data_IF_069395219723
#
_entry.id   IF_069395219723
#
_cell.length_a   1.000
_cell.length_b   1.000
_cell.length_c   1.000
_cell.angle_alpha   90.00
_cell.angle_beta   90.00
_cell.angle_gamma   90.00
#
_symmetry.space_group_name_H-M   'P 1'
#
loop_
_entity.id
_entity.type
_entity.pdbx_description
1 polymer ?
#
# COMPACT_ATOMS: atom_id res chain seq x y z
N UNK A 1 32.02 16.67 4.64
CA UNK A 1 31.82 15.27 4.78
C UNK A 1 32.11 15.32 6.42
N UNK A 2 30.22 15.90 7.21
CA UNK A 2 30.96 16.01 8.59
C UNK A 2 30.43 14.69 9.25
N UNK A 3 31.58 13.99 8.95
CA UNK A 3 31.43 12.60 10.01
C UNK A 3 31.32 12.14 11.39
N UNK A 4 31.05 12.79 12.31
CA UNK A 4 30.44 13.21 13.55
C UNK A 4 29.70 11.81 13.73
N UNK A 5 30.47 11.05 15.11
CA UNK A 5 29.77 9.94 15.36
C UNK A 5 28.69 10.46 15.64
N UNK A 6 27.18 9.41 15.50
CA UNK A 6 26.19 10.05 15.85
C UNK A 6 25.84 9.97 17.37
N UNK A 7 25.49 10.01 18.46
CA UNK A 7 25.22 10.89 19.92
C UNK A 7 25.04 9.72 20.60
N UNK A 8 24.68 9.30 21.83
CA UNK A 8 24.31 8.09 22.44
C UNK A 8 23.04 7.85 22.63
N UNK A 9 21.97 9.25 22.25
CA UNK A 9 20.58 8.95 22.37
C UNK A 9 20.42 8.87 20.86
N UNK A 10 21.04 9.17 19.97
CA UNK A 10 20.58 8.84 18.88
C UNK A 10 21.24 7.05 18.63
N UNK A 11 21.78 6.42 19.38
CA UNK A 11 22.42 5.23 19.21
C UNK A 11 20.91 4.23 19.98
N UNK A 12 20.54 5.18 20.84
CA UNK A 12 19.28 4.09 21.75
C UNK A 12 18.28 4.06 21.10
N UNK A 13 18.08 5.17 20.22
CA UNK A 13 16.69 5.32 19.62
C UNK A 13 17.10 4.17 17.96
N UNK A 14 18.38 4.60 17.20
CA UNK A 14 18.63 3.60 16.26
C UNK A 14 18.22 1.90 16.90
N UNK A 15 18.87 1.45 17.99
CA UNK A 15 18.50 -0.16 18.32
C UNK A 15 17.21 -0.25 18.75
N UNK A 16 16.45 0.75 18.98
CA UNK A 16 14.96 0.19 19.24
C UNK A 16 14.49 0.31 18.04
N UNK A 17 14.37 1.58 16.82
CA UNK A 17 13.97 1.30 16.01
C UNK A 17 14.12 0.16 14.86
N UNK A 18 15.33 -0.23 14.72
CA UNK A 18 16.26 -1.98 14.27
C UNK A 18 14.76 -2.50 15.08
N UNK A 19 14.83 -3.08 16.10
CA UNK A 19 13.82 -3.96 16.85
C UNK A 19 12.40 -3.67 16.64
N UNK A 20 12.27 -2.31 16.67
CA UNK A 20 10.54 -2.12 15.92
C UNK A 20 10.77 -2.87 14.57
N UNK A 21 11.25 -2.18 13.23
CA UNK A 21 11.77 -2.92 12.21
C UNK A 21 11.77 -4.58 11.72
N UNK A 22 12.42 -4.96 12.43
CA UNK A 22 12.25 -6.60 12.62
C UNK A 22 11.45 -7.16 13.14
N UNK A 23 9.85 -6.47 13.43
CA UNK A 23 8.74 -7.00 13.94
C UNK A 23 8.25 -7.25 12.54
N UNK A 24 8.39 -6.20 12.23
CA UNK A 24 7.04 -5.84 10.84
C UNK A 24 7.70 -4.84 10.05
N UNK A 25 6.96 -4.55 8.56
CA UNK A 25 7.39 -3.62 7.71
C UNK A 25 6.83 -2.26 8.24
N UNK A 26 8.10 -1.29 7.86
CA UNK A 26 7.50 0.04 8.09
C UNK A 26 7.77 0.61 6.74
N UNK A 27 7.01 2.01 5.98
CA UNK A 27 7.56 2.64 5.14
C UNK A 27 8.37 3.64 5.72
N UNK A 28 9.55 4.04 5.03
CA UNK A 28 10.39 5.24 5.48
C UNK A 28 10.06 6.24 6.28
N UNK A 29 9.02 6.67 5.64
CA UNK A 29 8.04 7.99 6.15
C UNK A 29 7.59 7.94 7.49
N UNK A 30 6.99 6.76 7.97
CA UNK A 30 6.90 6.36 8.90
C UNK A 30 7.79 6.07 10.38
N UNK A 31 9.06 5.61 9.83
CA UNK A 31 10.07 5.76 10.81
C UNK A 31 10.84 7.24 11.08
N UNK A 32 10.63 8.08 9.83
CA UNK A 32 11.10 9.26 9.66
C UNK A 32 10.44 10.18 10.98
N UNK A 33 9.03 9.72 11.24
CA UNK A 33 7.96 10.43 11.74
C UNK A 33 8.33 9.82 13.50
N UNK A 34 8.70 8.51 13.69
CA UNK A 34 8.99 8.08 14.72
C UNK A 34 10.29 8.39 15.48
N UNK A 35 11.34 8.64 14.41
CA UNK A 35 12.74 9.17 14.51
C UNK A 35 12.91 10.92 15.29
N UNK A 36 11.72 11.69 14.18
CA UNK A 36 11.38 12.69 14.64
C UNK A 36 10.95 13.26 16.10
N UNK A 37 9.73 12.09 16.30
CA UNK A 37 8.87 12.41 18.01
C UNK A 37 9.73 11.97 19.07
N UNK A 38 11.09 11.06 18.90
CA UNK A 38 11.86 10.13 19.69
C UNK A 38 12.92 11.40 19.94
N UNK A 39 13.11 12.13 19.02
CA UNK A 39 14.43 13.12 18.89
C UNK A 39 14.03 14.51 19.45
N UNK A 40 12.53 14.74 19.87
CA UNK A 40 12.60 16.31 20.05
C UNK A 40 12.48 17.07 18.88
N UNK A 41 12.10 16.52 17.69
CA UNK A 41 12.40 17.20 16.19
C UNK A 41 13.59 17.38 15.46
N UNK A 42 14.40 16.83 15.87
CA UNK A 42 15.66 17.49 15.65
C UNK A 42 15.83 16.11 14.08
N UNK A 43 14.99 17.35 12.67
CA UNK A 43 15.22 16.70 11.61
C UNK A 43 16.70 15.93 11.23
N UNK A 44 18.05 16.81 11.87
CA UNK A 44 19.42 16.09 11.14
C UNK A 44 20.12 15.02 11.79
N UNK A 45 19.33 14.66 12.86
CA UNK A 45 19.48 13.40 14.01
C UNK A 45 18.59 12.56 13.41
N UNK A 46 16.87 12.65 13.34
CA UNK A 46 16.56 11.72 12.70
C UNK A 46 16.99 11.48 11.51
N UNK A 47 17.33 11.86 10.04
CA UNK A 47 17.33 11.56 9.28
C UNK A 47 18.73 10.72 9.40
N UNK A 48 20.12 10.85 9.87
CA UNK A 48 20.56 10.22 10.35
C UNK A 48 20.68 9.07 10.80
N UNK A 49 19.84 8.47 11.64
CA UNK A 49 18.61 7.29 11.82
C UNK A 49 18.43 6.96 10.66
N UNK A 50 17.49 7.35 10.44
CA UNK A 50 16.86 6.71 8.98
C UNK A 50 17.79 6.00 8.22
N UNK A 51 18.57 6.91 7.27
CA UNK A 51 19.98 6.85 6.77
C UNK A 51 20.52 5.21 6.95
N UNK A 52 20.69 4.62 8.65
CA UNK A 52 21.20 4.11 8.51
C UNK A 52 20.73 2.59 8.55
N UNK A 53 19.10 3.20 8.82
CA UNK A 53 17.86 1.60 8.93
C UNK A 53 17.86 1.43 7.09
N UNK A 54 18.09 2.72 6.56
CA UNK A 54 18.02 1.94 5.02
C UNK A 54 19.19 1.42 4.66
N UNK A 55 20.45 1.62 4.57
CA UNK A 55 21.77 1.09 4.37
C UNK A 55 21.69 -0.35 5.08
N UNK A 56 21.46 -0.36 6.22
CA UNK A 56 21.62 -1.42 6.46
C UNK A 56 19.96 -2.31 6.11
N UNK A 57 19.17 -1.83 5.39
CA UNK A 57 18.34 -2.89 5.25
C UNK A 57 16.70 -3.63 6.03
N UNK A 58 16.69 -2.21 7.39
CA UNK A 58 15.93 -2.35 8.32
C UNK A 58 14.52 -1.74 7.80
N UNK A 59 14.40 -0.63 6.91
CA UNK A 59 13.68 -0.05 6.03
C UNK A 59 13.90 -0.17 4.75
N UNK A 60 12.77 -0.65 4.05
CA UNK A 60 13.01 -0.69 1.93
C UNK A 60 11.39 -0.54 1.57
N UNK A 61 11.84 0.70 1.22
CA UNK A 61 9.92 1.16 0.58
C UNK A 61 9.68 -0.02 -0.65
N UNK A 62 10.48 -0.74 -1.25
CA UNK A 62 9.85 -1.38 -2.02
C UNK A 62 9.43 -2.91 -1.56
N UNK A 63 10.16 -3.55 -0.67
CA UNK A 63 9.89 -4.59 0.11
C UNK A 63 8.30 -4.33 0.79
N UNK A 64 8.32 -2.92 1.95
CA UNK A 64 6.81 -2.59 2.24
C UNK A 64 6.00 -2.46 1.37
N UNK A 65 6.67 -1.64 -0.14
CA UNK A 65 5.16 -1.83 -0.77
C UNK A 65 4.53 -2.93 -1.45
N UNK A 66 5.68 -3.51 -1.63
CA UNK A 66 5.05 -5.01 -2.53
C UNK A 66 4.17 -6.11 -1.08
N UNK A 67 4.75 -6.02 0.09
CA UNK A 67 3.98 -6.86 1.01
C UNK A 67 2.67 -5.68 1.13
N UNK A 68 2.66 -4.86 1.27
CA UNK A 68 1.59 -4.09 1.35
C UNK A 68 -0.17 -4.43 0.30
N UNK A 69 1.13 -4.18 -0.86
CA UNK A 69 0.41 -4.55 -2.26
C UNK A 69 -0.41 -5.88 -2.49
N UNK A 70 0.36 -6.59 -1.79
CA UNK A 70 0.03 -8.24 -1.92
C UNK A 70 -1.13 -8.59 -0.62
N UNK A 71 -0.73 -8.05 0.27
CA UNK A 71 -1.87 -7.79 1.45
C UNK A 71 -3.52 -7.41 1.32
N UNK A 72 -3.00 -6.36 0.38
CA UNK A 72 -4.02 -5.24 0.24
C UNK A 72 -5.21 -5.70 -0.64
N UNK A 73 -4.85 -6.14 -2.02
CA UNK A 73 -4.97 -7.05 -2.80
C UNK A 73 -5.61 -8.23 -2.62
N UNK A 74 -4.70 -9.34 -1.72
CA UNK A 74 -5.56 -10.55 -1.37
C UNK A 74 -6.23 -10.57 -0.26
N UNK A 75 -5.91 -9.92 0.53
CA UNK A 75 -6.97 -10.24 2.32
C UNK A 75 -7.81 -9.20 1.75
N UNK A 76 -7.80 -8.09 1.37
CA UNK A 76 -8.83 -6.75 1.85
C UNK A 76 -10.08 -6.80 0.34
N UNK A 77 -9.06 -7.58 -0.63
CA UNK A 77 -9.79 -7.52 -2.14
C UNK A 77 -9.55 -6.01 -2.72
N UNK A 78 -8.72 -5.14 -2.48
CA UNK A 78 -8.34 -3.75 -3.03
C UNK A 78 -7.93 -3.80 -4.39
N UNK A 79 -8.61 -3.01 -5.44
CA UNK A 79 -7.76 -2.65 -6.66
C UNK A 79 -6.70 -1.94 -6.40
N UNK A 80 -5.98 -1.86 -8.09
CA UNK A 80 -4.66 -1.15 -7.67
C UNK A 80 -4.69 0.17 -8.12
N UNK A 81 -5.85 1.02 -7.98
CA UNK A 81 -6.07 2.26 -8.03
C UNK A 81 -6.19 2.29 -6.51
N UNK A 82 -7.22 1.65 -5.54
CA UNK A 82 -6.97 2.43 -4.04
C UNK A 82 -5.34 2.37 -3.61
N UNK A 83 -5.03 1.11 -3.74
CA UNK A 83 -3.31 0.84 -3.78
C UNK A 83 -2.69 1.57 -3.59
N UNK A 84 -2.34 1.88 -4.76
CA UNK A 84 -1.43 3.19 -5.94
C UNK A 84 -1.89 4.69 -4.40
N UNK A 85 -2.67 4.82 -4.78
CA UNK A 85 -3.43 5.92 -3.71
C UNK A 85 -2.83 6.06 -2.29
N UNK A 86 -3.33 4.78 -1.56
CA UNK A 86 -2.84 4.68 -0.19
C UNK A 86 -0.97 4.72 -0.04
N UNK A 87 -0.40 4.39 -1.01
CA UNK A 87 1.03 4.01 -0.89
C UNK A 87 1.28 5.37 -1.31
N UNK A 88 1.06 6.04 -2.10
CA UNK A 88 0.91 7.38 -2.13
C UNK A 88 0.94 8.59 -1.25
N UNK A 89 0.07 7.96 -0.06
CA UNK A 89 -0.09 8.81 1.18
C UNK A 89 1.15 7.95 2.03
N UNK A 90 1.51 7.63 1.74
CA UNK A 90 2.23 6.80 2.94
C UNK A 90 3.76 7.18 2.40
N UNK A 91 3.55 8.15 1.59
CA UNK A 91 5.30 8.80 0.90
C UNK A 91 6.10 7.76 0.28
N UNK A 92 5.62 6.81 -0.32
CA UNK A 92 6.45 5.80 -1.03
C UNK A 92 6.03 6.45 -2.62
N UNK A 93 7.67 6.12 -3.45
CA UNK A 93 7.71 7.27 -4.44
C UNK A 93 6.85 6.32 -5.54
N UNK A 94 6.48 7.07 -6.71
CA UNK A 94 5.47 6.21 -7.71
C UNK A 94 6.23 5.30 -8.77
N UNK A 95 7.68 5.74 -8.55
CA UNK A 95 8.27 4.44 -9.29
C UNK A 95 8.48 2.98 -8.37
N UNK A 96 8.61 3.01 -7.37
CA UNK A 96 8.55 1.91 -6.49
C UNK A 96 6.97 1.41 -6.07
N UNK A 97 6.23 2.16 -6.58
CA UNK A 97 4.10 1.63 -6.07
C UNK A 97 4.53 1.07 -7.39
N UNK A 98 4.70 1.68 -8.97
CA UNK A 98 4.75 0.97 -9.96
C UNK A 98 5.60 -0.63 -10.21
N UNK A 99 6.35 -0.12 -9.57
CA UNK A 99 6.99 -1.67 -9.32
C UNK A 99 6.22 -2.69 -8.55
N UNK A 100 6.40 -2.56 -7.45
CA UNK A 100 5.59 -3.37 -6.46
C UNK A 100 4.33 -3.63 -7.18
N UNK A 101 3.52 -2.61 -7.53
CA UNK A 101 2.26 -3.39 -8.16
C UNK A 101 2.87 -3.92 -9.60
N UNK A 102 3.51 -3.72 -9.92
CA UNK A 102 3.83 -4.93 -11.72
C UNK A 102 4.04 -6.46 -10.60
N UNK A 103 4.38 -6.49 -9.58
CA UNK A 103 4.55 -7.67 -9.00
C UNK A 103 3.07 -8.68 -8.52
N UNK A 104 2.27 -8.15 -8.99
CA UNK A 104 0.44 -8.84 -8.27
C UNK A 104 0.36 -9.27 -9.67
N UNK A 105 0.20 -10.63 -9.83
CA UNK A 105 -0.86 -11.33 -11.05
C UNK A 105 -1.50 -10.74 -11.46
N UNK A 106 -1.83 -10.05 -12.50
CA UNK A 106 -3.64 -9.62 -13.29
C UNK A 106 -4.18 -10.66 -13.34
N UNK A 107 -4.32 -11.71 -13.69
CA UNK A 107 -4.82 -13.39 -14.02
C UNK A 107 -5.51 -12.94 -12.41
N UNK A 108 -4.69 -13.48 -11.76
CA UNK A 108 -5.75 -13.48 -10.37
C UNK A 108 -6.66 -12.32 -9.78
N UNK A 109 -5.87 -10.74 -10.10
CA UNK A 109 -6.72 -9.63 -9.87
C UNK A 109 -8.18 -9.54 -11.07
N UNK A 110 -7.59 -10.02 -12.34
CA UNK A 110 -9.28 -10.16 -12.85
C UNK A 110 -10.32 -10.95 -12.32
N UNK A 111 -9.82 -12.18 -11.91
CA UNK A 111 -10.47 -13.11 -11.16
C UNK A 111 -11.12 -12.65 -9.48
N UNK A 112 -10.54 -11.83 -8.91
CA UNK A 112 -11.08 -11.30 -7.39
C UNK A 112 -11.98 -10.98 -8.39
N UNK A 113 -11.80 -9.30 -9.10
CA UNK A 113 -12.90 -7.96 -9.38
C UNK A 113 -13.86 -9.08 -9.98
N UNK A 114 -14.06 -10.15 -10.77
CA UNK A 114 -15.29 -10.89 -11.11
C UNK A 114 -15.76 -11.65 -10.65
N UNK A 115 -15.07 -11.90 -8.64
CA UNK A 115 -16.25 -12.73 -8.36
C UNK A 115 -16.57 -11.60 -7.18
N UNK A 116 -16.02 -10.76 -6.76
CA UNK A 116 -16.25 -9.50 -5.97
C UNK A 116 -17.75 -8.77 -7.05
N UNK A 117 -17.67 -8.78 -8.07
CA UNK A 117 -18.70 -7.76 -8.93
C UNK A 117 -20.09 -8.70 -8.59
N UNK A 118 -19.58 -10.71 -9.66
CA UNK A 118 -20.51 -11.55 -9.21
C UNK A 118 -21.18 -11.51 -7.64
N UNK A 119 -21.02 -11.55 -6.86
CA UNK A 119 -21.24 -11.39 -5.36
C UNK A 119 -22.19 -10.70 -4.99
N UNK A 120 -21.40 -9.12 -5.43
CA UNK A 120 -22.64 -8.05 -5.09
C UNK A 120 -23.87 -7.87 -6.27
N UNK A 121 -23.58 -8.65 -7.56
CA UNK A 121 -24.87 -9.04 -8.17
C UNK A 121 -26.55 -9.25 -7.73
N UNK A 122 -25.75 -10.56 -7.02
CA UNK A 122 -27.08 -11.30 -6.53
C UNK A 122 -27.65 -10.96 -5.30
N UNK A 123 -26.97 -9.75 -4.89
CA UNK A 123 -28.50 -8.76 -3.97
C UNK A 123 -28.55 -7.58 -4.50
N UNK A 124 -27.91 -7.07 -6.07
CA UNK A 124 -28.37 -6.35 -6.57
C UNK A 124 -29.57 -6.22 -8.18
N UNK A 125 -29.43 -7.81 -8.05
CA UNK A 125 -29.75 -8.13 -9.18
C UNK A 125 -31.38 -7.82 -9.78
N UNK A 126 -32.47 -7.61 -9.01
CA UNK A 126 -33.67 -7.16 -9.25
C UNK A 126 -33.55 -5.21 -8.72
N UNK A 127 -32.66 -5.01 -8.70
CA UNK A 127 -33.00 -3.37 -8.15
C UNK A 127 -32.45 -2.44 -9.84
N UNK A 128 -33.24 -1.75 -10.19
CA UNK A 128 -33.65 -0.95 -10.97
C UNK A 128 -32.20 -0.23 -11.79
N UNK A 129 -31.09 -0.02 -10.40
CA UNK A 129 -30.08 1.11 -10.07
C UNK A 129 -28.96 -0.28 -10.23
N UNK A 130 -29.23 -1.29 -10.27
CA UNK A 130 -27.90 -2.60 -10.17
C UNK A 130 -26.97 -2.13 -11.14
N UNK A 131 -26.59 -1.55 -12.20
CA UNK A 131 -25.49 -1.25 -13.20
C UNK A 131 -24.96 -0.02 -11.99
N UNK A 132 -25.38 1.07 -11.67
CA UNK A 132 -24.91 1.89 -11.01
C UNK A 132 -24.43 1.70 -9.43
N UNK A 133 -24.84 0.52 -9.24
CA UNK A 133 -24.45 0.49 -8.36
C UNK A 133 -23.70 -0.41 -7.85
N UNK A 134 -23.47 -1.31 -8.80
CA UNK A 134 -22.42 -2.01 -9.10
C UNK A 134 -20.89 -1.01 -9.39
N UNK A 135 -20.69 -0.56 -10.35
CA UNK A 135 -19.95 0.41 -11.25
C UNK A 135 -19.13 1.18 -9.43
N UNK A 136 -20.10 1.46 -8.81
CA UNK A 136 -19.89 2.21 -7.89
C UNK A 136 -19.11 1.88 -6.62
N UNK A 137 -20.06 0.24 -6.39
CA UNK A 137 -18.88 -0.29 -5.29
C UNK A 137 -17.87 -1.23 -5.77
N UNK A 138 -17.55 -1.63 -7.02
CA UNK A 138 -16.22 -2.14 -7.17
C UNK A 138 -15.21 -1.20 -7.35
N UNK A 139 -15.45 0.07 -7.83
CA UNK A 139 -14.65 1.59 -7.84
C UNK A 139 -14.29 2.01 -6.86
N UNK A 140 -15.34 1.74 -5.82
CA UNK A 140 -14.98 2.40 -4.10
C UNK A 140 -14.04 0.88 -3.53
N UNK A 141 -14.06 0.41 -4.04
CA UNK A 141 -12.39 -1.46 -4.12
C UNK A 141 -11.21 -0.85 -4.78
N UNK A 142 -11.19 0.03 -5.66
CA UNK A 142 -10.46 0.81 -5.95
C UNK A 142 -9.51 0.09 -7.41
N UNK A 143 -10.83 -0.58 -8.17
CA UNK A 143 -10.71 -0.75 -9.57
C UNK A 143 -11.12 0.08 -10.74
N UNK A 144 -10.26 0.15 -12.01
CA UNK A 144 -10.59 0.86 -12.71
C UNK A 144 -11.61 0.92 -13.23
N UNK A 145 -12.04 2.01 -13.78
CA UNK A 145 -13.71 2.30 -14.56
C UNK A 145 -13.66 1.45 -15.57
N UNK A 146 -12.70 1.12 -16.89
CA UNK A 146 -12.87 0.11 -17.93
C UNK A 146 -13.20 -0.80 -17.38
N UNK A 147 -12.24 -2.03 -16.69
CA UNK A 147 -12.05 -3.08 -16.37
C UNK A 147 -13.44 -3.75 -15.90
N UNK A 148 -14.14 -2.41 -14.73
CA UNK A 148 -15.59 -2.58 -13.78
C UNK A 148 -16.47 -2.66 -15.16
N UNK A 149 -16.31 -1.74 -15.70
CA UNK A 149 -17.63 -1.58 -16.85
C UNK A 149 -17.76 -2.89 -17.18
N UNK A 150 -16.56 -3.49 -18.23
CA UNK A 150 -16.34 -4.32 -18.68
C UNK A 150 -17.25 -5.57 -18.23
N UNK A 151 -16.30 -6.11 -16.86
CA UNK A 151 -17.10 -6.96 -15.76
C UNK A 151 -18.53 -6.96 -15.63
N UNK A 152 -19.12 -5.81 -15.54
CA UNK A 152 -20.71 -5.47 -15.19
C UNK A 152 -21.34 -5.43 -16.53
N UNK A 153 -20.78 -5.08 -17.34
CA UNK A 153 -21.91 -5.15 -18.84
C UNK A 153 -21.56 -6.46 -19.43
N UNK A 154 -20.54 -7.52 -19.24
CA UNK A 154 -20.96 -8.71 -19.68
C UNK A 154 -21.89 -9.72 -18.63
N UNK A 155 -21.82 -9.53 -17.34
CA UNK A 155 -22.44 -10.33 -16.69
C UNK A 155 -23.86 -10.08 -16.63
N UNK A 156 -24.23 -8.58 -16.57
CA UNK A 156 -26.14 -8.35 -16.89
C UNK A 156 -26.21 -8.64 -18.58
N UNK A 157 -25.50 -8.70 -19.18
CA UNK A 157 -25.68 -9.12 -20.92
C UNK A 157 -26.44 -11.04 -20.64
N UNK A 158 -25.04 -11.58 -19.68
CA UNK A 158 -25.23 -13.28 -20.09
C UNK A 158 -26.05 -13.76 -18.53
N UNK A 159 -26.80 -12.85 -18.29
CA UNK A 159 -27.61 -13.67 -16.68
C UNK A 159 -28.96 -13.82 -17.18
#
# INVERSE_FOLDING_TARGET
MDCRPMNEEGRKILDRLRRLCSRREYCRKDVMKKALDALDGDAAAAQEVVDVLVDEKYVDDLRYASAYARDKAGLSGWGEVKIRHMLAAKGVAREIISEALGQIDSSKAQLRLEKLIENKYRSLKDDPQCRLKLLRFALGRGYGYDEVARVVDFLMKYD
#
